data_IF_281525779139
#
_entry.id   IF_281525779139
#
_cell.length_a   1.000
_cell.length_b   1.000
_cell.length_c   1.000
_cell.angle_alpha   90.00
_cell.angle_beta   90.00
_cell.angle_gamma   90.00
#
_symmetry.space_group_name_H-M   'P 1'
#
loop_
_entity.id
_entity.type
_entity.pdbx_description
1 polymer ?
#
# COMPACT_ATOMS: atom_id res chain seq x y z
N UNK A 1 -8.62 -2.70 -25.10
CA UNK A 1 -7.40 -2.40 -25.17
C UNK A 1 -6.48 -1.69 -24.51
N UNK A 2 -5.23 -2.88 -24.93
CA UNK A 2 -3.43 -2.41 -24.49
C UNK A 2 -3.81 -1.35 -24.56
N UNK A 3 -2.53 -0.43 -23.51
CA UNK A 3 -1.80 0.82 -23.52
C UNK A 3 -0.54 0.48 -24.23
N UNK A 4 -0.42 1.30 -25.18
CA UNK A 4 0.33 1.58 -26.29
C UNK A 4 1.35 2.63 -25.33
N UNK A 5 2.76 2.43 -25.35
CA UNK A 5 3.48 3.47 -24.77
C UNK A 5 3.80 3.57 -26.49
N UNK A 6 4.21 5.08 -26.74
CA UNK A 6 4.12 6.12 -27.99
C UNK A 6 5.81 6.21 -28.08
N UNK A 7 6.09 7.15 -26.97
CA UNK A 7 7.49 7.73 -26.62
C UNK A 7 8.12 7.40 -25.46
N UNK A 8 9.13 7.22 -25.54
CA UNK A 8 10.19 6.87 -23.80
C UNK A 8 11.35 7.84 -24.03
N UNK A 9 11.68 8.36 -23.07
CA UNK A 9 13.01 9.07 -22.48
C UNK A 9 13.18 8.99 -20.83
N UNK A 10 14.70 8.71 -20.83
CA UNK A 10 15.07 9.25 -19.28
C UNK A 10 16.30 10.55 -18.97
N UNK A 11 15.71 10.50 -17.86
CA UNK A 11 16.00 12.06 -17.48
C UNK A 11 16.47 11.96 -16.15
N UNK A 12 17.52 12.94 -16.11
CA UNK A 12 18.48 12.66 -14.86
C UNK A 12 17.61 13.53 -13.97
N UNK A 13 17.32 13.25 -12.85
CA UNK A 13 16.51 13.96 -11.80
C UNK A 13 17.16 13.62 -10.32
N UNK A 14 18.14 14.61 -9.97
CA UNK A 14 19.22 14.48 -8.78
C UNK A 14 19.94 13.60 -8.66
N UNK A 15 19.72 12.44 -7.72
CA UNK A 15 20.13 11.43 -7.33
C UNK A 15 19.72 9.98 -8.60
N UNK A 16 18.57 9.85 -8.81
CA UNK A 16 18.08 8.90 -9.92
C UNK A 16 18.01 9.53 -11.26
N UNK A 17 17.71 8.45 -12.16
CA UNK A 17 17.62 8.86 -13.69
C UNK A 17 16.28 7.72 -14.02
N UNK A 18 14.89 9.25 -13.82
CA UNK A 18 13.63 9.15 -14.45
C UNK A 18 12.94 8.57 -15.46
N UNK A 19 12.54 7.27 -15.77
CA UNK A 19 11.74 7.54 -17.05
C UNK A 19 10.38 7.90 -17.31
N UNK A 20 10.49 8.55 -18.53
CA UNK A 20 9.11 9.26 -18.65
C UNK A 20 8.72 8.17 -19.93
N UNK A 21 7.08 8.24 -19.88
CA UNK A 21 6.28 7.61 -20.88
C UNK A 21 5.51 8.33 -21.33
N UNK A 22 5.26 8.55 -23.22
CA UNK A 22 4.09 8.52 -23.51
C UNK A 22 2.81 7.44 -23.83
N UNK A 23 2.38 7.58 -23.04
CA UNK A 23 1.16 6.45 -22.69
C UNK A 23 -0.08 6.73 -23.66
N UNK A 24 -0.66 6.01 -24.31
CA UNK A 24 -1.84 6.01 -25.22
C UNK A 24 -2.69 5.55 -24.30
N UNK A 25 -4.00 5.99 -24.15
CA UNK A 25 -5.50 5.37 -23.33
C UNK A 25 -6.80 5.65 -23.89
N UNK A 26 -7.38 5.02 -23.60
CA UNK A 26 -8.76 5.23 -24.15
C UNK A 26 -9.56 6.06 -22.67
N UNK A 27 -10.38 6.49 -22.13
CA UNK A 27 -10.59 7.17 -21.02
C UNK A 27 -12.32 7.76 -22.42
N UNK A 28 -13.33 7.16 -20.98
CA UNK A 28 -14.40 7.50 -21.50
C UNK A 28 -15.05 7.17 -22.94
N UNK A 29 -14.11 6.40 -23.59
CA UNK A 29 -14.68 6.05 -25.47
C UNK A 29 -13.62 7.00 -26.38
N UNK A 30 -13.06 8.22 -25.73
CA UNK A 30 -11.96 8.70 -26.19
C UNK A 30 -10.46 8.34 -26.17
N UNK A 31 -9.91 8.75 -26.90
CA UNK A 31 -8.35 8.60 -26.96
C UNK A 31 -7.61 9.43 -27.10
N UNK A 32 -6.57 9.70 -25.60
CA UNK A 32 -6.04 10.54 -25.38
C UNK A 32 -4.72 9.84 -24.82
N UNK A 33 -3.93 10.96 -24.60
CA UNK A 33 -2.19 10.81 -24.37
C UNK A 33 -1.62 11.05 -23.10
N UNK A 34 -1.17 10.41 -21.93
CA UNK A 34 -0.78 10.65 -20.73
C UNK A 34 0.96 11.17 -21.04
N UNK A 35 1.67 11.54 -20.21
CA UNK A 35 2.93 11.45 -19.79
C UNK A 35 2.84 11.19 -18.61
N UNK A 36 4.14 9.87 -18.57
CA UNK A 36 3.83 9.21 -17.17
C UNK A 36 5.20 9.21 -16.83
N UNK A 37 5.54 9.12 -15.39
CA UNK A 37 7.20 8.78 -14.91
C UNK A 37 7.25 7.92 -14.33
N UNK A 38 7.80 6.94 -14.10
CA UNK A 38 8.27 5.84 -13.53
C UNK A 38 8.56 6.44 -11.91
N UNK A 39 7.88 6.57 -10.56
CA UNK A 39 8.57 6.81 -9.63
C UNK A 39 9.55 5.93 -8.93
N UNK A 40 10.64 6.37 -8.16
CA UNK A 40 11.32 5.94 -7.23
C UNK A 40 11.05 4.32 -7.09
N UNK A 41 11.92 3.19 -7.13
CA UNK A 41 11.90 1.98 -6.50
C UNK A 41 12.34 2.37 -5.29
N UNK A 42 13.39 3.66 -4.96
CA UNK A 42 13.64 3.32 -3.27
C UNK A 42 12.04 4.15 -2.19
N UNK A 43 12.04 2.89 -1.97
CA UNK A 43 10.88 2.74 -0.57
C UNK A 43 11.42 2.84 0.74
N UNK A 44 12.71 2.87 0.67
CA UNK A 44 13.47 2.73 2.12
C UNK A 44 13.69 4.33 2.27
N UNK A 45 13.33 4.81 3.59
CA UNK A 45 13.91 6.07 4.13
C UNK A 45 14.40 6.14 5.16
N UNK A 46 15.93 6.07 4.87
CA UNK A 46 17.12 5.83 6.28
C UNK A 46 17.22 4.41 6.33
N UNK A 47 17.04 3.87 5.31
CA UNK A 47 17.39 2.25 6.17
C UNK A 47 16.34 1.15 6.19
N UNK A 48 15.09 2.44 6.76
CA UNK A 48 13.68 1.74 7.66
C UNK A 48 12.59 1.82 6.22
N UNK A 49 12.07 0.99 6.28
CA UNK A 49 10.58 0.38 5.02
C UNK A 49 9.67 1.00 5.47
N UNK A 50 9.28 1.89 4.27
CA UNK A 50 7.77 3.02 4.53
C UNK A 50 7.05 2.08 3.60
N UNK A 51 6.13 1.14 4.12
CA UNK A 51 4.87 0.54 2.93
C UNK A 51 3.70 1.47 2.28
N UNK A 52 4.06 2.78 2.95
CA UNK A 52 3.55 3.76 2.09
C UNK A 52 3.75 5.11 1.07
N UNK A 53 5.26 4.49 1.27
CA UNK A 53 6.23 5.31 -0.02
C UNK A 53 6.06 4.61 -0.85
N UNK A 54 6.06 2.94 -1.03
CA UNK A 54 6.00 1.92 -2.10
C UNK A 54 4.92 2.02 -3.02
N UNK A 55 5.28 2.31 -4.28
CA UNK A 55 4.41 2.70 -5.84
C UNK A 55 4.25 1.42 -6.45
N UNK A 56 3.16 0.67 -5.87
CA UNK A 56 3.30 -0.11 -7.13
C UNK A 56 1.41 -0.31 -7.49
N UNK A 57 1.67 0.47 -8.24
CA UNK A 57 0.49 0.56 -9.33
C UNK A 57 0.55 0.89 -10.35
N UNK A 58 0.02 0.82 -11.53
CA UNK A 58 0.18 1.63 -12.71
C UNK A 58 -0.36 2.89 -12.89
N UNK A 59 0.00 3.94 -13.51
CA UNK A 59 -0.84 5.11 -13.58
C UNK A 59 -1.16 5.67 -12.31
N UNK A 60 -0.84 5.33 -11.51
CA UNK A 60 -1.52 6.16 -10.21
C UNK A 60 -1.88 7.48 -9.40
N UNK A 61 -2.77 7.45 -8.83
CA UNK A 61 -2.76 8.65 -7.96
C UNK A 61 -2.55 8.46 -6.28
N UNK A 62 -1.62 9.06 -5.69
CA UNK A 62 -1.44 8.66 -3.89
C UNK A 62 -2.17 10.39 -3.18
N UNK A 63 -2.66 10.21 -2.68
CA UNK A 63 -2.84 11.01 -1.29
C UNK A 63 -2.42 10.86 0.17
N UNK A 64 -1.90 12.04 0.68
CA UNK A 64 -1.31 11.95 1.73
C UNK A 64 -1.36 13.23 2.77
N UNK A 65 -2.43 12.94 3.68
CA UNK A 65 -2.98 13.91 4.55
C UNK A 65 -2.53 14.02 5.57
N UNK A 66 -1.04 13.50 5.67
CA UNK A 66 0.13 13.84 7.10
C UNK A 66 0.51 15.08 6.76
N UNK A 67 0.55 15.15 8.04
CA UNK A 67 1.22 17.13 8.34
C UNK A 67 2.75 16.59 8.52
N UNK A 68 3.63 17.39 7.49
CA UNK A 68 4.79 17.88 7.68
C UNK A 68 5.61 18.67 8.16
N UNK A 69 4.98 19.47 8.16
CA UNK A 69 5.34 20.68 9.20
C UNK A 69 4.92 20.66 10.97
N UNK A 70 6.41 20.22 11.44
CA UNK A 70 6.34 20.43 12.91
C UNK A 70 6.13 21.62 13.73
N UNK A 71 5.86 22.86 13.04
CA UNK A 71 5.21 23.85 13.53
C UNK A 71 3.98 23.95 13.34
N UNK A 72 2.86 22.98 12.89
CA UNK A 72 1.63 23.15 12.95
C UNK A 72 0.66 21.76 13.72
N UNK A 73 0.38 22.30 14.81
CA UNK A 73 -0.09 20.98 15.84
C UNK A 73 -1.54 21.06 15.92
N UNK A 74 -1.93 20.06 16.20
CA UNK A 74 -3.59 19.44 16.56
C UNK A 74 -3.69 19.07 17.85
N UNK A 75 -4.11 19.31 18.80
CA UNK A 75 -5.07 18.91 19.86
C UNK A 75 -6.58 18.05 19.86
N UNK A 76 -6.90 17.40 20.64
CA UNK A 76 -7.85 16.88 20.98
C UNK A 76 -8.12 17.48 22.55
N UNK A 77 -9.02 18.22 23.02
CA UNK A 77 -9.62 18.75 24.73
C UNK A 77 -10.91 18.21 24.93
N UNK A 78 -11.18 17.77 25.91
CA UNK A 78 -12.54 17.44 26.42
C UNK A 78 -12.57 17.04 27.80
N UNK A 79 -14.01 16.97 28.45
CA UNK A 79 -14.12 16.08 29.84
C UNK A 79 -13.66 14.58 29.88
N UNK A 80 -14.24 13.94 29.01
CA UNK A 80 -13.45 12.50 28.65
C UNK A 80 -13.71 12.20 27.27
N UNK A 81 -13.03 10.70 27.50
CA UNK A 81 -11.99 10.64 26.16
C UNK A 81 -12.50 9.16 25.70
N UNK A 82 -13.37 8.81 25.96
CA UNK A 82 -14.20 7.64 25.35
C UNK A 82 -14.72 7.60 23.98
N UNK A 83 -14.91 6.55 23.48
CA UNK A 83 -15.77 6.62 22.00
C UNK A 83 -16.76 7.03 21.94
N UNK A 84 -17.47 7.72 21.11
CA UNK A 84 -18.99 8.80 20.78
C UNK A 84 -18.73 10.21 21.60
N UNK A 85 -17.42 10.24 22.42
CA UNK A 85 -17.43 11.36 23.59
C UNK A 85 -17.62 12.79 22.59
N UNK A 86 -17.50 14.24 22.84
CA UNK A 86 -17.41 15.14 21.97
C UNK A 86 -15.86 15.66 22.84
N UNK A 87 -15.12 16.05 21.72
CA UNK A 87 -13.91 16.82 21.99
C UNK A 87 -14.13 18.25 20.94
N UNK A 88 -13.14 19.04 21.51
CA UNK A 88 -12.79 20.13 20.50
C UNK A 88 -11.36 19.69 20.63
N UNK A 89 -11.52 20.14 18.67
CA UNK A 89 -10.30 20.16 17.94
C UNK A 89 -9.32 21.62 17.89
N UNK A 90 -8.15 21.56 18.10
CA UNK A 90 -7.77 22.77 18.53
C UNK A 90 -6.47 22.94 17.35
N UNK A 91 -6.21 23.79 16.63
CA UNK A 91 -4.92 23.26 15.67
C UNK A 91 -3.98 24.94 15.95
N UNK A 92 -2.68 24.94 16.16
CA UNK A 92 -2.27 25.67 15.99
C UNK A 92 -0.96 25.79 15.12
N UNK A 93 -0.79 27.11 14.80
CA UNK A 93 0.66 27.55 13.27
C UNK A 93 -0.74 27.16 12.32
N UNK A 94 -1.84 26.88 11.81
CA UNK A 94 -2.67 26.93 11.19
C UNK A 94 -3.70 27.05 11.28
N UNK A 95 -4.86 27.38 10.10
CA UNK A 95 -6.03 27.40 10.28
C UNK A 95 -6.81 26.59 9.25
N UNK A 96 -6.69 24.65 9.56
CA UNK A 96 -7.35 24.64 9.03
C UNK A 96 -8.90 24.33 8.73
N UNK A 97 -9.34 24.90 9.10
CA UNK A 97 -10.90 24.39 9.48
C UNK A 97 -11.76 25.55 8.70
N UNK A 98 -12.83 25.06 8.30
CA UNK A 98 -14.02 25.37 7.40
C UNK A 98 -14.97 24.82 7.75
N UNK A 99 -16.50 25.72 7.06
CA UNK A 99 -17.71 25.15 7.29
C UNK A 99 -17.41 24.13 6.95
N UNK A 100 -16.73 23.71 5.53
CA UNK A 100 -16.56 22.51 4.97
C UNK A 100 -16.00 21.24 5.65
N UNK A 101 -15.36 21.32 6.71
CA UNK A 101 -14.53 20.84 7.38
C UNK A 101 -15.59 19.57 8.43
N UNK A 102 -16.88 19.86 8.33
CA UNK A 102 -17.89 19.13 8.67
C UNK A 102 -18.35 17.91 7.86
N UNK A 103 -17.93 16.70 8.78
CA UNK A 103 -17.78 15.26 8.71
C UNK A 103 -16.49 14.92 8.16
N UNK A 104 -15.80 15.90 7.92
CA UNK A 104 -13.98 15.06 7.77
C UNK A 104 -13.39 14.36 8.77
N UNK A 105 -12.37 13.49 8.58
CA UNK A 105 -12.26 12.95 9.69
C UNK A 105 -10.54 13.21 9.85
N UNK A 106 -10.02 13.05 10.74
CA UNK A 106 -8.41 13.48 11.42
C UNK A 106 -8.07 12.30 12.33
N UNK A 107 -6.74 11.94 11.63
CA UNK A 107 -6.08 11.13 12.48
C UNK A 107 -5.14 11.94 13.37
N UNK A 108 -4.94 11.62 14.76
CA UNK A 108 -3.75 12.08 15.65
C UNK A 108 -3.23 10.74 16.57
N UNK A 109 -1.56 10.74 15.87
CA UNK A 109 -0.89 9.90 16.35
C UNK A 109 0.64 10.33 17.46
N UNK A 110 0.75 9.67 18.37
CA UNK A 110 1.89 9.83 19.31
C UNK A 110 2.38 8.29 20.02
N UNK A 111 3.56 8.13 19.02
CA UNK A 111 4.71 6.77 19.26
C UNK A 111 3.31 5.90 18.09
N UNK A 112 2.81 4.99 19.15
CA UNK A 112 1.86 3.42 19.28
C UNK A 112 0.45 4.24 19.04
N UNK A 113 0.15 5.24 20.12
CA UNK A 113 -1.31 5.60 20.24
C UNK A 113 -1.87 6.15 19.07
N UNK A 114 -2.74 5.88 18.94
CA UNK A 114 -3.89 6.64 17.88
C UNK A 114 -5.05 7.65 18.05
N UNK A 115 -5.87 8.56 18.11
CA UNK A 115 -7.02 8.79 18.04
C UNK A 115 -7.79 9.44 16.84
N UNK A 116 -9.04 8.01 16.28
CA UNK A 116 -9.82 8.95 15.18
C UNK A 116 -10.41 9.79 16.02
N UNK A 117 -10.98 11.04 14.63
CA UNK A 117 -12.11 12.05 15.06
C UNK A 117 -12.74 12.61 13.99
N UNK A 118 -14.03 12.25 14.22
CA UNK A 118 -15.03 12.42 13.10
C UNK A 118 -15.88 14.67 13.82
N UNK A 119 -15.25 15.22 12.72
CA UNK A 119 -16.03 16.58 12.44
C UNK A 119 -16.83 17.14 12.82
N UNK A 120 -17.85 17.39 13.88
CA UNK A 120 -19.56 17.62 13.37
C UNK A 120 -19.61 18.77 13.76
N UNK A 121 -19.12 19.87 14.10
CA UNK A 121 -19.32 21.11 13.94
C UNK A 121 -17.83 22.14 13.73
N UNK A 122 -18.14 23.39 12.51
CA UNK A 122 -17.17 24.40 12.71
C UNK A 122 -17.43 25.36 13.59
N UNK A 123 -16.52 26.28 14.18
CA UNK A 123 -16.81 27.00 15.55
C UNK A 123 -15.60 27.93 14.39
N UNK A 124 -14.36 28.44 14.55
CA UNK A 124 -13.45 28.85 13.81
C UNK A 124 -12.66 28.69 13.01
N UNK A 125 -11.65 29.06 12.46
CA UNK A 125 -10.79 28.45 11.40
C UNK A 125 -9.84 28.03 12.30
N UNK A 126 -9.49 27.76 13.67
CA UNK A 126 -8.53 26.98 14.25
C UNK A 126 -9.17 25.98 15.49
N UNK A 127 -10.33 25.80 15.56
CA UNK A 127 -11.59 25.70 16.46
C UNK A 127 -12.87 24.51 15.81
N UNK A 128 -12.56 23.33 16.21
CA UNK A 128 -13.77 22.40 15.36
C UNK A 128 -14.61 21.70 17.04
N UNK A 129 -15.38 21.58 16.87
CA UNK A 129 -15.92 20.36 17.14
C UNK A 129 -15.93 18.72 17.01
N UNK A 130 -15.73 17.90 17.53
CA UNK A 130 -15.22 16.52 16.77
C UNK A 130 -15.77 15.62 17.44
N UNK A 131 -16.20 14.08 17.36
CA UNK A 131 -16.38 13.05 18.52
C UNK A 131 -15.71 12.26 17.98
N UNK A 132 -15.13 11.44 19.28
CA UNK A 132 -14.14 10.31 18.94
C UNK A 132 -14.88 9.05 18.24
N UNK A 133 -14.18 8.44 17.12
CA UNK A 133 -14.52 7.12 16.75
C UNK A 133 -13.84 6.08 17.80
N UNK A 134 -12.97 6.14 18.31
CA UNK A 134 -12.37 5.33 19.18
C UNK A 134 -11.90 6.26 20.55
N UNK A 135 -11.92 5.25 21.51
CA UNK A 135 -11.40 5.83 23.31
C UNK A 135 -9.67 6.61 22.57
N UNK A 136 -9.57 7.40 23.32
CA UNK A 136 -8.09 8.52 22.71
C UNK A 136 -7.79 8.05 23.48
N UNK A 137 -6.48 7.35 23.65
CA UNK A 137 -5.24 6.85 24.12
C UNK A 137 -4.80 8.83 25.25
N UNK A 138 -4.50 8.21 26.72
CA UNK A 138 -3.41 9.43 27.33
C UNK A 138 -2.61 10.19 26.97
N UNK A 139 -2.08 9.52 26.06
CA UNK A 139 -0.86 9.99 25.34
C UNK A 139 -1.07 11.04 24.00
N UNK A 140 -2.13 11.06 23.74
CA UNK A 140 -3.00 11.52 22.57
C UNK A 140 -4.23 13.02 23.42
N UNK A 141 -4.20 13.08 24.60
CA UNK A 141 -5.55 13.85 24.99
C UNK A 141 -4.73 15.24 25.35
N UNK A 142 -5.36 15.86 25.04
CA UNK A 142 -4.92 17.50 25.45
C UNK A 142 -3.59 18.09 25.17
N UNK A 143 -3.05 17.42 24.41
CA UNK A 143 -1.26 17.81 23.46
C UNK A 143 -1.73 17.72 22.35
N UNK A 144 -0.70 19.13 21.96
CA UNK A 144 -0.60 19.36 20.47
C UNK A 144 0.51 18.99 19.83
N UNK A 145 -0.07 17.68 19.42
CA UNK A 145 0.69 16.94 18.25
C UNK A 145 0.82 17.41 16.67
N UNK A 146 2.18 17.22 16.66
CA UNK A 146 2.35 17.56 15.27
C UNK A 146 2.34 16.30 14.49
N UNK A 147 2.07 15.27 15.19
CA UNK A 147 1.94 14.18 13.91
C UNK A 147 0.33 13.42 14.12
N UNK A 148 -0.21 14.25 13.09
CA UNK A 148 -1.54 14.42 12.57
C UNK A 148 -2.18 14.00 10.82
N UNK A 149 -3.19 13.58 10.81
CA UNK A 149 -3.57 13.50 9.41
C UNK A 149 -4.94 13.77 8.96
N UNK A 150 -5.52 15.06 7.72
CA UNK A 150 -6.71 14.63 7.57
C UNK A 150 -6.40 13.47 6.50
N UNK A 151 -7.82 12.51 7.25
CA UNK A 151 -8.06 11.51 6.76
C UNK A 151 -9.28 11.42 6.24
N UNK A 152 -9.45 10.76 4.42
CA UNK A 152 -10.44 11.11 3.37
C UNK A 152 -10.98 9.45 3.28
N UNK A 153 -12.04 8.91 3.43
CA UNK A 153 -12.92 7.90 2.69
C UNK A 153 -12.88 8.17 0.83
N UNK A 154 -12.65 9.32 -0.08
CA UNK A 154 -12.49 9.52 -1.26
C UNK A 154 -11.43 9.91 -1.83
N UNK A 155 -10.79 9.30 -2.63
CA UNK A 155 -9.24 9.73 -3.95
C UNK A 155 -10.59 10.18 -4.70
N UNK A 156 -9.82 11.60 -5.12
CA UNK A 156 -10.38 12.41 -6.20
C UNK A 156 -8.93 12.36 -7.21
N UNK A 157 -9.55 13.05 -8.54
CA UNK A 157 -8.65 13.63 -9.62
C UNK A 157 -8.23 12.18 -10.39
N UNK A 158 -8.98 11.14 -10.65
CA UNK A 158 -8.27 9.87 -11.22
C UNK A 158 -9.59 9.88 -12.42
N UNK A 159 -9.46 10.71 -13.38
CA UNK A 159 -10.10 11.14 -14.40
C UNK A 159 -9.41 10.72 -15.44
N UNK A 160 -7.81 10.16 -15.71
CA UNK A 160 -7.48 9.38 -16.55
C UNK A 160 -7.63 8.35 -16.50
N UNK A 161 -8.50 7.21 -15.43
CA UNK A 161 -8.74 5.99 -15.14
C UNK A 161 -10.50 6.23 -14.89
N UNK A 162 -11.11 7.27 -15.63
CA UNK A 162 -12.55 6.99 -15.72
C UNK A 162 -12.92 5.94 -15.55
N UNK A 163 -14.12 4.69 -15.52
CA UNK A 163 -14.59 3.54 -15.44
C UNK A 163 -13.43 2.06 -15.67
N UNK A 164 -12.40 2.73 -15.11
CA UNK A 164 -11.45 1.34 -14.83
C UNK A 164 -11.71 0.86 -13.20
N UNK A 165 -11.63 -0.53 -13.11
CA UNK A 165 -11.17 -0.62 -11.74
C UNK A 165 -9.77 -0.66 -11.29
N UNK A 166 -9.70 -0.01 -10.09
CA UNK A 166 -8.08 0.33 -9.99
C UNK A 166 -8.02 -0.74 -8.71
N UNK A 167 -6.83 -0.87 -8.26
CA UNK A 167 -6.15 -1.39 -7.12
C UNK A 167 -5.73 -0.54 -5.82
N UNK A 168 -5.91 -0.60 -4.73
CA UNK A 168 -5.74 0.17 -3.89
C UNK A 168 -5.44 -0.05 -2.29
N UNK A 169 -4.07 1.01 -2.26
CA UNK A 169 -3.27 0.66 -0.72
C UNK A 169 -3.62 1.98 0.08
N UNK A 170 -4.62 1.51 1.42
CA UNK A 170 -4.93 2.64 2.16
C UNK A 170 -4.47 2.70 3.48
N UNK A 171 -3.58 3.34 4.04
CA UNK A 171 -2.98 3.59 5.13
C UNK A 171 -1.78 1.90 5.49
N UNK A 172 -1.41 1.77 4.34
CA UNK A 172 -0.74 0.29 4.32
C UNK A 172 -1.60 -1.27 4.32
N UNK A 173 -2.67 -0.77 4.02
CA UNK A 173 -3.56 -2.17 4.17
C UNK A 173 -4.15 -2.19 2.54
N UNK A 174 -3.84 -3.32 1.70
CA UNK A 174 -4.60 -3.40 0.34
C UNK A 174 -6.21 -3.13 0.70
N UNK A 175 -6.87 -2.52 -0.14
CA UNK A 175 -8.62 -2.36 0.08
C UNK A 175 -9.45 -3.13 -1.23
N UNK A 176 -10.53 -3.54 -0.49
CA UNK A 176 -11.43 -4.13 -2.11
C UNK A 176 -10.96 -2.93 -3.52
N UNK A 177 -10.97 -3.86 -4.20
CA UNK A 177 -10.72 -3.25 -5.89
C UNK A 177 -12.16 -1.79 -5.92
N UNK A 178 -11.80 -0.66 -6.53
CA UNK A 178 -13.12 0.04 -6.38
C UNK A 178 -13.09 0.96 -8.08
N UNK A 179 -13.99 1.06 -8.52
CA UNK A 179 -14.23 1.64 -9.91
C UNK A 179 -14.18 3.09 -9.85
N UNK A 180 -13.39 3.68 -10.87
CA UNK A 180 -13.77 4.96 -11.09
C UNK A 180 -14.97 5.72 -11.70
N UNK A 181 -15.79 6.38 -10.72
CA UNK A 181 -16.58 7.27 -11.15
C UNK A 181 -16.61 8.24 -10.96
N UNK A 182 -16.56 9.37 -11.70
CA UNK A 182 -16.55 10.98 -11.96
C UNK A 182 -15.22 11.60 -11.49
N UNK A 183 -14.26 11.01 -11.69
CA UNK A 183 -12.69 10.91 -11.39
C UNK A 183 -12.70 10.96 -10.07
N UNK A 184 -13.29 9.87 -9.59
CA UNK A 184 -13.15 9.54 -7.84
C UNK A 184 -13.32 8.30 -7.42
N UNK A 185 -12.41 7.59 -6.02
CA UNK A 185 -13.29 6.07 -6.06
C UNK A 185 -13.18 6.10 -4.28
N UNK A 186 -13.74 5.56 -3.79
CA UNK A 186 -14.35 5.55 -2.16
C UNK A 186 -13.97 4.17 -2.06
N UNK A 187 -13.01 4.50 -0.66
CA UNK A 187 -12.77 3.08 0.55
C UNK A 187 -13.78 3.35 1.41
N UNK A 188 -13.90 2.07 1.98
CA UNK A 188 -14.67 1.81 2.98
C UNK A 188 -14.57 2.71 4.68
N UNK A 189 -13.02 2.54 4.84
CA UNK A 189 -12.53 3.08 5.93
C UNK A 189 -11.57 4.28 5.66
N UNK A 190 -12.04 5.57 6.22
CA UNK A 190 -10.80 6.82 5.45
C UNK A 190 -9.70 6.98 6.54
N UNK A 191 -8.72 7.05 5.43
CA UNK A 191 -7.25 6.72 5.66
C UNK A 191 -6.19 7.86 5.47
N UNK A 192 -5.42 8.23 6.13
CA UNK A 192 -4.58 9.18 5.89
C UNK A 192 -3.83 9.36 4.43
N UNK A 193 -3.29 8.42 4.40
CA UNK A 193 -2.70 8.12 2.82
C UNK A 193 -3.54 6.97 1.81
N UNK A 194 -3.85 7.52 1.03
CA UNK A 194 -4.59 6.75 -0.20
C UNK A 194 -3.45 6.21 -1.26
N UNK A 195 -2.83 5.48 -2.11
CA UNK A 195 -2.60 5.13 -3.08
C UNK A 195 -3.97 4.61 -4.02
N UNK A 196 -3.98 4.80 -5.28
CA UNK A 196 -5.01 4.08 -5.78
C UNK A 196 -4.46 4.03 -7.67
N UNK A 197 -4.42 2.72 -8.29
CA UNK A 197 -3.92 3.03 -9.43
C UNK A 197 -4.57 1.82 -10.17
N UNK A 198 -4.12 1.45 -11.74
CA UNK A 198 -4.75 -0.15 -12.04
C UNK A 198 -3.20 -1.25 -11.85
N UNK A 199 -4.13 -2.43 -11.84
CA UNK A 199 -3.46 -3.19 -10.56
C UNK A 199 -2.74 -3.95 -12.07
N UNK A 200 -1.49 -4.28 -11.52
CA UNK A 200 -0.59 -5.34 -12.37
C UNK A 200 0.04 -6.28 -11.77
N UNK A 201 0.08 -7.07 -12.18
CA UNK A 201 0.85 -8.66 -11.73
C UNK A 201 2.10 -8.76 -11.99
N UNK A 202 2.78 -9.22 -11.11
CA UNK A 202 4.52 -9.78 -11.31
C UNK A 202 4.46 -10.59 -10.77
N UNK A 203 4.96 -11.89 -12.05
CA UNK A 203 5.51 -13.29 -12.24
C UNK A 203 6.90 -13.36 -12.17
N UNK A 204 7.35 -14.01 -10.95
CA UNK A 204 8.33 -14.73 -11.08
C UNK A 204 8.65 -16.21 -11.23
N UNK A 205 9.31 -16.97 -12.18
CA UNK A 205 9.00 -18.34 -12.48
C UNK A 205 10.71 -18.21 -12.58
N UNK A 206 11.18 -19.55 -11.55
CA UNK A 206 12.24 -20.05 -11.70
C UNK A 206 13.07 -21.07 -13.20
N UNK A 207 14.14 -21.32 -13.32
CA UNK A 207 14.56 -21.91 -14.19
C UNK A 207 14.28 -23.34 -13.63
N UNK A 208 14.45 -24.54 -14.54
CA UNK A 208 13.92 -25.77 -14.02
C UNK A 208 15.09 -26.19 -13.21
N UNK A 209 14.93 -26.73 -11.80
CA UNK A 209 15.76 -26.94 -11.05
C UNK A 209 16.82 -28.22 -11.42
N UNK A 210 18.38 -27.85 -11.35
CA UNK A 210 19.16 -29.16 -11.39
C UNK A 210 20.03 -28.88 -9.84
N UNK A 211 20.21 -30.34 -9.91
CA UNK A 211 21.38 -30.86 -8.90
C UNK A 211 22.48 -31.28 -9.10
N UNK A 212 23.42 -31.35 -8.40
CA UNK A 212 24.41 -32.15 -8.94
C UNK A 212 24.38 -32.83 -9.45
N UNK A 213 25.89 -33.58 -9.54
CA UNK A 213 25.60 -35.39 -9.46
C UNK A 213 25.45 -36.27 -8.85
N UNK A 214 23.86 -37.25 -9.14
CA UNK A 214 23.15 -38.14 -10.77
C UNK A 214 22.80 -36.54 -11.16
N UNK A 215 22.33 -36.53 -12.53
CA UNK A 215 21.54 -35.79 -13.43
C UNK A 215 20.32 -36.18 -12.90
N UNK A 216 19.64 -35.02 -12.69
CA UNK A 216 17.74 -35.20 -12.49
C UNK A 216 17.14 -35.38 -14.15
N UNK A 217 17.45 -34.79 -14.89
CA UNK A 217 17.19 -34.86 -16.28
C UNK A 217 16.54 -36.48 -16.41
N UNK A 218 15.06 -36.61 -16.89
CA UNK A 218 14.25 -37.88 -16.73
C UNK A 218 13.38 -38.23 -15.79
N UNK A 219 13.59 -37.43 -14.53
CA UNK A 219 13.22 -37.66 -13.37
C UNK A 219 12.09 -36.93 -12.99
N UNK A 220 11.21 -37.31 -12.22
CA UNK A 220 9.53 -36.72 -11.39
C UNK A 220 10.80 -35.96 -10.64
N UNK A 221 10.52 -34.60 -10.39
CA UNK A 221 10.88 -34.02 -8.61
C UNK A 221 9.33 -33.35 -8.66
N UNK A 222 9.51 -32.58 -7.08
CA UNK A 222 8.59 -32.41 -6.39
C UNK A 222 9.12 -31.61 -5.20
N UNK A 223 8.38 -30.29 -5.30
CA UNK A 223 8.73 -29.20 -4.48
C UNK A 223 7.88 -29.01 -3.67
N UNK A 224 7.94 -29.72 -1.86
CA UNK A 224 6.94 -29.54 -1.17
C UNK A 224 6.68 -27.84 -0.14
N UNK A 225 8.00 -27.34 0.04
CA UNK A 225 8.23 -26.48 0.96
C UNK A 225 9.20 -25.88 -0.03
N UNK A 226 9.09 -24.00 0.09
CA UNK A 226 9.78 -23.22 -0.42
C UNK A 226 9.86 -22.19 0.32
N UNK A 227 11.60 -21.79 0.78
CA UNK A 227 12.18 -21.00 1.31
C UNK A 227 12.26 -19.59 1.05
N UNK A 228 11.53 -18.70 1.03
CA UNK A 228 11.55 -17.06 0.20
C UNK A 228 12.55 -16.46 1.11
N UNK A 229 13.41 -16.33 0.52
CA UNK A 229 14.08 -14.71 1.54
C UNK A 229 14.19 -13.23 0.62
N UNK A 230 13.29 -13.14 1.45
CA UNK A 230 12.48 -11.35 1.38
C UNK A 230 13.05 -10.90 2.00
N UNK A 231 13.27 -9.39 1.35
CA UNK A 231 13.33 -7.53 1.58
C UNK A 231 12.21 -6.95 1.92
N UNK A 232 11.85 -6.27 3.04
CA UNK A 232 10.63 -5.40 3.40
C UNK A 232 9.86 -5.50 2.12
N UNK A 233 9.14 -6.82 2.18
CA UNK A 233 7.99 -7.62 1.33
C UNK A 233 6.37 -7.73 2.08
N UNK A 234 5.40 -7.71 1.36
CA UNK A 234 4.00 -8.34 1.47
C UNK A 234 3.45 -8.56 0.51
N UNK A 235 2.81 -9.92 0.61
CA UNK A 235 1.46 -10.16 -0.11
C UNK A 235 2.28 -11.13 -1.41
N UNK A 236 3.50 -11.86 -1.11
CA UNK A 236 3.55 -12.85 -2.08
C UNK A 236 2.41 -14.19 -2.17
N UNK A 237 2.92 -14.96 -2.69
CA UNK A 237 2.39 -15.96 -2.82
C UNK A 237 3.15 -16.83 -4.24
N UNK A 238 3.15 -18.25 -3.52
CA UNK A 238 4.23 -19.36 -4.24
C UNK A 238 3.74 -20.66 -4.54
N UNK A 239 4.48 -21.28 -5.52
CA UNK A 239 3.96 -22.59 -5.97
C UNK A 239 4.35 -23.63 -7.23
N UNK A 240 3.76 -24.34 -7.62
CA UNK A 240 4.90 -25.06 -8.82
C UNK A 240 4.20 -24.32 -10.09
N UNK A 241 2.91 -23.48 -10.02
CA UNK A 241 1.80 -22.99 -11.52
C UNK A 241 1.08 -21.79 -10.96
N UNK A 242 1.03 -21.53 -11.87
CA UNK A 242 -0.16 -20.00 -12.07
C UNK A 242 -1.16 -20.39 -10.86
N UNK A 243 -1.66 -21.91 -11.23
CA UNK A 243 -2.84 -22.34 -10.81
C UNK A 243 -3.15 -22.83 -9.59
N UNK A 244 -1.88 -23.03 -8.93
CA UNK A 244 -1.62 -23.53 -7.64
C UNK A 244 -0.74 -22.93 -6.57
N UNK A 245 -1.42 -21.85 -6.35
CA UNK A 245 -0.40 -21.01 -5.29
C UNK A 245 -0.88 -21.01 -3.93
N UNK A 246 0.16 -20.85 -3.10
CA UNK A 246 -0.29 -20.41 -1.72
C UNK A 246 0.22 -19.22 -1.35
N UNK A 247 -0.67 -18.51 -1.00
CA UNK A 247 -0.36 -17.43 -0.49
C UNK A 247 0.60 -17.23 0.96
N UNK A 248 1.25 -16.47 1.23
CA UNK A 248 2.54 -16.23 2.44
C UNK A 248 1.48 -15.10 3.61
N UNK A 249 0.94 -16.27 4.70
CA UNK A 249 0.33 -15.79 5.67
C UNK A 249 1.05 -14.61 6.27
N UNK A 250 0.56 -13.65 6.62
CA UNK A 250 0.90 -12.61 7.19
C UNK A 250 1.02 -12.57 8.41
N UNK A 251 2.16 -11.89 9.40
CA UNK A 251 2.54 -11.87 10.57
C UNK A 251 1.24 -10.81 11.08
N UNK A 252 0.97 -11.29 12.23
CA UNK A 252 -0.34 -10.25 12.74
C UNK A 252 0.36 -9.71 14.73
N UNK A 253 1.25 -9.70 14.55
CA UNK A 253 1.76 -8.83 15.71
C UNK A 253 1.98 -7.65 16.53
N UNK A 254 1.29 -7.02 15.66
CA UNK A 254 1.03 -5.65 15.36
C UNK A 254 -0.28 -5.31 16.30
N UNK A 255 -0.45 -3.91 16.79
CA UNK A 255 -1.50 -3.12 17.52
C UNK A 255 -2.43 -3.01 16.67
N UNK A 256 -3.70 -3.00 17.39
CA UNK A 256 -4.85 -2.43 16.32
C UNK A 256 -4.75 -0.87 15.78
N UNK A 257 -4.92 -1.28 14.45
CA UNK A 257 -4.71 0.17 13.42
C UNK A 257 -3.52 0.72 12.71
N UNK A 258 -2.62 -0.08 13.09
CA UNK A 258 -1.49 -0.06 12.64
C UNK A 258 -1.17 -0.76 11.49
N UNK A 259 -0.20 -0.36 10.59
CA UNK A 259 0.09 -0.79 9.15
C UNK A 259 0.82 -2.39 9.27
N UNK A 260 -0.02 -3.16 9.05
CA UNK A 260 0.70 -4.86 8.75
C UNK A 260 2.30 -4.13 8.44
N UNK A 261 3.79 -4.97 9.47
CA UNK A 261 4.55 -4.64 8.98
C UNK A 261 5.12 -5.49 7.70
N UNK A 262 6.43 -4.85 7.02
CA UNK A 262 6.93 -5.43 5.84
C UNK A 262 7.94 -6.40 6.40
N UNK A 263 7.65 -7.81 6.02
CA UNK A 263 9.00 -8.86 6.39
C UNK A 263 10.21 -8.47 5.64
N UNK A 264 11.14 -8.92 6.42
CA UNK A 264 12.53 -8.85 5.74
C UNK A 264 13.25 -10.37 6.47
N UNK A 265 13.53 -11.59 5.65
CA UNK A 265 13.81 -12.37 6.77
C UNK A 265 13.79 -13.70 5.63
N UNK A 266 13.83 -14.88 6.32
CA UNK A 266 13.49 -16.28 5.38
C UNK A 266 12.04 -16.57 5.49
N UNK A 267 11.14 -16.55 4.81
CA UNK A 267 9.74 -17.24 4.42
C UNK A 267 9.25 -18.55 4.20
N UNK A 268 8.78 -19.05 5.04
CA UNK A 268 8.91 -20.63 4.87
C UNK A 268 7.65 -21.31 4.60
N UNK A 269 6.94 -21.64 3.35
CA UNK A 269 5.79 -22.24 2.64
C UNK A 269 5.50 -23.36 2.04
N UNK A 270 4.81 -24.11 2.82
CA UNK A 270 4.16 -25.32 2.22
C UNK A 270 3.53 -24.94 1.18
N UNK A 271 3.73 -25.67 -0.15
CA UNK A 271 3.37 -25.49 -1.43
C UNK A 271 2.17 -26.56 -1.48
N UNK A 272 0.94 -26.86 -2.15
CA UNK A 272 1.01 -27.74 -2.54
C UNK A 272 1.45 -28.86 -4.12
N UNK A 273 2.08 -29.40 -4.18
CA UNK A 273 3.31 -29.90 -4.55
C UNK A 273 2.71 -30.51 -5.69
N UNK A 274 3.38 -30.16 -7.02
CA UNK A 274 2.75 -31.44 -8.26
C UNK A 274 4.36 -32.16 -8.76
N UNK A 275 3.63 -33.19 -9.05
CA UNK A 275 5.15 -34.30 -9.43
C UNK A 275 5.10 -33.40 -11.17
N UNK A 276 6.78 -32.95 -11.62
CA UNK A 276 6.65 -32.83 -12.54
C UNK A 276 8.09 -33.04 -13.33
N UNK A 277 8.38 -32.41 -14.49
CA UNK A 277 9.56 -33.42 -14.83
C UNK A 277 10.78 -32.01 -14.49
N UNK A 278 10.17 -30.47 -13.79
CA UNK A 278 10.91 -29.61 -13.76
C UNK A 278 11.33 -28.83 -12.62
N UNK A 279 10.59 -29.02 -11.57
CA UNK A 279 11.20 -28.33 -10.45
C UNK A 279 10.64 -27.14 -10.04
N UNK A 280 10.04 -26.07 -11.34
CA UNK A 280 9.70 -24.88 -11.09
C UNK A 280 8.73 -24.52 -9.81
N UNK A 281 9.72 -23.39 -9.66
CA UNK A 281 8.40 -22.36 -8.50
C UNK A 281 8.10 -21.00 -9.35
N UNK A 282 6.86 -20.60 -9.16
CA UNK A 282 6.26 -19.16 -9.59
C UNK A 282 5.95 -18.40 -8.33
N UNK A 283 6.59 -17.73 -8.28
CA UNK A 283 6.67 -16.39 -7.07
C UNK A 283 5.50 -15.09 -8.06
N UNK A 284 4.34 -14.64 -7.18
CA UNK A 284 3.26 -14.37 -7.61
C UNK A 284 3.23 -12.85 -6.38
N UNK A 285 3.21 -11.45 -7.11
CA UNK A 285 2.52 -10.56 -6.14
C UNK A 285 1.32 -10.03 -7.54
N UNK A 286 0.55 -9.86 -6.56
CA UNK A 286 -1.21 -9.28 -7.10
C UNK A 286 -1.40 -8.14 -6.43
N UNK A 287 -1.11 -8.15 -5.17
CA UNK A 287 -1.21 -6.68 -4.35
C UNK A 287 -0.94 -5.48 -4.64
N UNK A 288 -0.96 -4.39 -4.18
CA UNK A 288 -0.40 -3.13 -4.18
C UNK A 288 0.73 -2.62 -3.57
N UNK A 289 1.68 -4.14 -3.24
CA UNK A 289 2.38 -4.07 -1.99
C UNK A 289 3.35 -4.58 -2.42
N UNK A 290 4.83 -4.17 -2.00
CA UNK A 290 6.40 -4.17 -2.51
C UNK A 290 6.45 -5.79 -2.50
N UNK A 291 7.43 -6.37 -3.37
CA UNK A 291 8.23 -7.21 -3.22
C UNK A 291 9.35 -7.40 -3.56
N UNK A 292 10.41 -7.70 -3.01
CA UNK A 292 11.98 -8.04 -3.09
C UNK A 292 12.34 -9.26 -3.13
N UNK A 293 12.50 -10.47 -3.54
CA UNK A 293 12.99 -11.29 -3.54
C UNK A 293 14.38 -11.64 -4.04
N UNK A 294 15.01 -11.90 -3.01
CA UNK A 294 16.62 -11.69 -2.51
C UNK A 294 17.18 -13.77 -2.91
N UNK A 295 16.08 -14.73 -2.55
CA UNK A 295 16.90 -15.53 -2.85
C UNK A 295 15.20 -16.55 -2.90
N UNK A 296 15.18 -17.88 -3.41
CA UNK A 296 14.34 -19.08 -3.75
C UNK A 296 15.33 -20.03 -3.29
N UNK A 297 14.84 -20.67 -2.32
CA UNK A 297 15.10 -21.94 -1.73
C UNK A 297 14.13 -23.06 -1.75
N UNK A 298 14.67 -23.51 -2.79
CA UNK A 298 13.39 -24.97 -3.16
C UNK A 298 14.15 -26.20 -2.18
N UNK A 299 12.69 -26.70 -1.27
CA UNK A 299 12.74 -28.39 -1.06
C UNK A 299 12.73 -29.00 -1.97
N UNK A 300 13.37 -30.26 -2.55
CA UNK A 300 13.13 -31.01 -3.71
C UNK A 300 12.92 -32.07 -2.93
N UNK A 301 12.15 -33.05 -3.38
CA UNK A 301 12.02 -34.48 -3.50
C UNK A 301 12.32 -34.95 -4.79
N UNK A 302 12.92 -35.90 -5.29
CA UNK A 302 13.28 -36.93 -6.41
C UNK A 302 12.73 -37.51 -6.56
N UNK A 303 11.61 -37.99 -8.01
CA UNK A 303 11.35 -39.83 -7.89
C UNK A 303 12.20 -40.62 -8.74
N UNK A 304 12.60 -41.83 -8.28
CA UNK A 304 12.97 -42.92 -9.08
C UNK A 304 13.01 -42.27 -10.65
#
# INVERSE_FOLDING_TARGET
>A
MPQASVSVCAVQEKNETALYLSVRRVVAGESVRYVERMVSRQFLSGGIADVHAAWCVDSGRRYDGWNVDPGRTMAISGVAYAAGNAVTLSASGHTPFSAASVGQKLILREGQNQATVTVTSFLDSTHATATLDTAAPAAVQAVGLSNWAMARATLSGLWHLEGRQLSILADGSAQPPATVVNGTVTIPRASGRILAGLAYTCDLETLDIEQGPPTLQGRARRVQEVVLRVKATRGLAVGPDAGHLTEIKERTSESYGAPTLLTTGDERVLIDPSWNSTGRILVRQAWPLPATIVAAVPRLEVGE
#
